data_IF_467433386257
#
_entry.id   IF_467433386257
#
_cell.length_a   1.000
_cell.length_b   1.000
_cell.length_c   1.000
_cell.angle_alpha   90.00
_cell.angle_beta   90.00
_cell.angle_gamma   90.00
#
_symmetry.space_group_name_H-M   'P 1'
#
loop_
_entity.id
_entity.type
_entity.pdbx_description
1 polymer ?
#
# COMPACT_ATOMS: atom_id res chain seq x y z
N UNK A 1 -8.54 -33.12 -13.07
CA UNK A 1 -7.99 -31.75 -13.07
C UNK A 1 -6.75 -31.62 -12.01
N UNK A 2 -5.66 -31.63 -12.62
CA UNK A 2 -4.91 -31.34 -12.03
C UNK A 2 -5.00 -29.95 -11.54
N UNK A 3 -5.65 -29.83 -10.00
CA UNK A 3 -5.23 -28.75 -8.77
C UNK A 3 -4.07 -27.96 -8.68
N UNK A 4 -3.89 -26.86 -8.95
CA UNK A 4 -2.96 -25.74 -8.57
C UNK A 4 -2.70 -25.82 -7.27
N UNK A 5 -1.89 -26.03 -6.61
CA UNK A 5 -1.39 -26.07 -5.85
C UNK A 5 -0.36 -24.80 -5.23
N UNK A 6 -1.14 -24.20 -4.00
CA UNK A 6 -0.57 -23.34 -3.28
C UNK A 6 1.08 -24.04 -2.93
N UNK A 7 2.41 -23.15 -2.72
CA UNK A 7 3.05 -23.46 -2.23
C UNK A 7 3.10 -23.46 -0.63
N UNK A 8 3.98 -24.55 -0.47
CA UNK A 8 3.86 -24.79 1.05
C UNK A 8 3.73 -24.07 2.35
N UNK A 9 3.16 -23.94 3.34
CA UNK A 9 3.08 -22.77 4.78
C UNK A 9 1.96 -21.60 4.39
N UNK A 10 1.44 -21.41 3.03
CA UNK A 10 0.38 -20.17 2.80
C UNK A 10 -1.11 -20.78 3.37
N UNK A 11 -0.77 -21.90 3.27
CA UNK A 11 -2.25 -22.57 3.82
C UNK A 11 -2.91 -21.87 5.06
N UNK A 12 -2.25 -21.59 6.08
CA UNK A 12 -2.12 -21.01 7.55
C UNK A 12 -2.38 -19.46 6.93
N UNK A 13 -2.56 -18.79 6.14
CA UNK A 13 -3.09 -17.29 5.78
C UNK A 13 -3.89 -17.26 5.76
N UNK A 14 -4.64 -16.38 6.85
CA UNK A 14 -5.80 -15.89 6.90
C UNK A 14 -6.34 -14.55 5.82
N UNK A 15 -6.94 -14.61 5.34
CA UNK A 15 -7.80 -14.10 4.39
C UNK A 15 -7.80 -12.48 5.41
N UNK A 16 -7.33 -11.04 4.54
CA UNK A 16 -7.43 -10.02 5.50
C UNK A 16 -9.00 -9.56 5.06
N UNK A 17 -9.73 -9.73 5.89
CA UNK A 17 -11.11 -8.99 5.65
C UNK A 17 -11.51 -7.83 6.58
N UNK A 18 -11.80 -6.20 6.21
CA UNK A 18 -12.38 -5.59 6.58
C UNK A 18 -13.21 -5.64 6.82
N UNK A 19 -13.84 -5.92 8.07
CA UNK A 19 -15.04 -6.48 8.70
C UNK A 19 -15.90 -5.09 8.41
N UNK A 20 -17.20 -4.95 7.47
CA UNK A 20 -17.82 -4.11 7.08
C UNK A 20 -19.20 -3.63 8.21
N UNK A 21 -19.24 -3.20 9.06
CA UNK A 21 -19.97 -3.03 10.40
C UNK A 21 -20.77 -2.10 9.98
N UNK A 22 -22.36 -2.28 9.52
CA UNK A 22 -22.96 -0.64 10.50
C UNK A 22 -23.10 -0.16 11.99
N UNK A 23 -21.93 1.03 11.84
CA UNK A 23 -22.21 1.42 12.71
C UNK A 23 -21.54 3.55 12.47
N UNK A 24 -22.72 4.07 13.26
CA UNK A 24 -22.44 5.53 13.32
C UNK A 24 -21.20 6.20 13.33
N UNK A 25 -20.15 5.55 14.10
CA UNK A 25 -18.48 5.58 14.45
C UNK A 25 -18.10 4.83 14.06
N UNK A 26 -16.78 4.75 12.45
CA UNK A 26 -16.40 3.70 12.04
C UNK A 26 -14.52 4.03 12.44
N UNK A 27 -13.87 3.36 13.63
CA UNK A 27 -12.60 3.44 13.72
C UNK A 27 -11.75 2.78 13.59
N UNK A 28 -12.13 1.19 12.94
CA UNK A 28 -11.55 -0.25 12.80
C UNK A 28 -10.12 -0.30 11.73
N UNK A 29 -10.22 0.97 10.54
CA UNK A 29 -9.48 0.99 9.87
C UNK A 29 -8.56 2.14 9.87
N UNK A 30 -8.02 2.98 10.56
CA UNK A 30 -7.72 4.09 10.65
C UNK A 30 -8.18 5.33 9.50
N UNK A 31 -9.33 5.08 9.15
CA UNK A 31 -9.92 6.26 7.75
C UNK A 31 -9.77 7.10 8.70
N UNK A 32 -9.54 8.12 7.76
CA UNK A 32 -10.30 9.92 7.78
C UNK A 32 -11.63 10.06 8.15
N UNK A 33 -12.25 10.39 9.36
CA UNK A 33 -13.41 10.58 9.24
C UNK A 33 -13.53 12.32 8.64
N UNK A 34 -13.04 13.06 7.69
CA UNK A 34 -13.14 14.17 7.04
C UNK A 34 -12.67 13.75 5.63
N UNK A 35 -13.43 14.67 5.11
CA UNK A 35 -13.20 14.32 3.36
C UNK A 35 -12.30 15.55 3.19
N UNK A 36 -11.85 15.41 1.82
CA UNK A 36 -10.89 16.69 0.90
C UNK A 36 -12.00 17.88 1.22
N UNK A 37 -11.34 18.97 1.57
CA UNK A 37 -12.25 19.81 1.36
C UNK A 37 -12.24 20.16 0.45
N UNK A 38 -13.91 21.12 -0.50
CA UNK A 38 -14.36 21.23 -1.53
C UNK A 38 -13.55 21.82 -2.41
N UNK A 39 -12.34 23.00 -1.89
CA UNK A 39 -11.79 23.66 -3.24
C UNK A 39 -10.72 22.53 -3.74
N UNK A 40 -10.22 21.55 -2.85
CA UNK A 40 -9.00 20.35 -3.40
C UNK A 40 -9.74 19.46 -4.10
N UNK A 41 -10.99 19.15 -4.00
CA UNK A 41 -11.88 18.37 -4.30
C UNK A 41 -12.67 18.65 -6.24
N UNK A 42 -12.32 19.83 -6.42
CA UNK A 42 -12.52 20.55 -6.84
C UNK A 42 -11.39 20.48 -8.05
N UNK A 43 -10.20 20.81 -7.33
CA UNK A 43 -9.31 20.89 -8.24
C UNK A 43 -8.73 19.82 -8.91
N UNK A 44 -8.89 18.30 -8.04
CA UNK A 44 -8.50 17.34 -8.65
C UNK A 44 -9.28 16.73 -9.74
N UNK A 45 -10.91 16.97 -9.44
CA UNK A 45 -12.22 17.35 -10.31
C UNK A 45 -11.63 17.64 -12.07
N UNK A 46 -11.12 19.00 -11.73
CA UNK A 46 -10.50 19.79 -13.22
C UNK A 46 -9.45 19.21 -13.56
N UNK A 47 -9.15 18.50 -12.79
CA UNK A 47 -7.30 17.69 -13.26
C UNK A 47 -7.48 16.38 -13.57
N UNK A 48 -8.88 16.23 -13.21
CA UNK A 48 -9.14 14.51 -14.19
C UNK A 48 -10.12 14.78 -15.20
N UNK A 49 -10.79 15.84 -15.39
CA UNK A 49 -11.35 16.09 -16.75
C UNK A 49 -10.36 16.38 -18.00
N UNK A 50 -10.28 15.48 -18.88
CA UNK A 50 -9.28 15.31 -20.12
C UNK A 50 -7.77 14.42 -20.34
N UNK A 51 -7.65 14.05 -18.35
CA UNK A 51 -6.69 13.20 -18.63
C UNK A 51 -6.56 11.79 -19.63
N UNK A 52 -5.46 11.59 -19.90
CA UNK A 52 -5.36 10.57 -20.83
C UNK A 52 -5.26 9.44 -20.22
N UNK A 53 -6.49 8.57 -19.69
CA UNK A 53 -6.60 7.27 -18.58
C UNK A 53 -6.32 5.84 -19.62
N UNK A 54 -5.94 6.16 -21.18
CA UNK A 54 -5.65 4.95 -21.86
C UNK A 54 -4.07 5.27 -22.48
N UNK A 55 -3.05 6.01 -21.36
CA UNK A 55 -1.78 6.27 -21.63
C UNK A 55 -0.75 5.71 -20.08
N UNK A 56 0.34 5.22 -20.51
CA UNK A 56 1.17 5.18 -19.37
C UNK A 56 1.31 6.62 -18.38
N UNK A 57 0.86 6.06 -17.34
CA UNK A 57 1.43 7.31 -16.57
C UNK A 57 3.23 7.13 -16.58
N UNK A 58 3.50 8.11 -15.68
CA UNK A 58 5.30 8.50 -15.77
C UNK A 58 5.63 7.00 -15.15
N UNK A 59 6.66 5.97 -15.01
CA UNK A 59 7.20 4.92 -14.31
C UNK A 59 7.41 5.08 -13.22
N UNK A 60 7.70 6.08 -12.83
CA UNK A 60 8.48 6.09 -11.25
C UNK A 60 7.49 7.32 -10.72
N UNK A 61 6.48 7.85 -11.10
CA UNK A 61 5.85 9.06 -10.40
C UNK A 61 6.74 10.14 -9.93
N UNK A 62 7.56 10.75 -10.78
CA UNK A 62 8.79 11.58 -10.36
C UNK A 62 8.28 12.79 -10.12
N UNK A 63 7.00 13.21 -10.90
CA UNK A 63 6.72 14.83 -10.17
C UNK A 63 5.87 14.78 -8.68
N UNK A 64 5.79 13.87 -8.59
CA UNK A 64 5.31 12.98 -7.01
C UNK A 64 5.93 12.95 -6.22
N UNK A 65 6.99 12.61 -6.74
CA UNK A 65 8.34 11.88 -5.53
C UNK A 65 9.37 13.39 -5.47
N UNK A 66 9.39 14.17 -6.45
CA UNK A 66 10.07 15.59 -6.63
C UNK A 66 9.62 16.26 -5.62
N UNK A 67 7.88 16.57 -5.86
CA UNK A 67 7.08 17.42 -4.67
C UNK A 67 7.16 16.68 -3.38
N UNK A 68 7.45 15.51 -2.63
CA UNK A 68 7.45 14.85 -1.70
C UNK A 68 8.84 15.08 -1.13
N UNK A 69 10.04 15.04 -1.83
CA UNK A 69 11.40 14.98 -1.63
C UNK A 69 11.61 16.38 -1.32
N UNK A 70 11.13 17.65 -1.51
CA UNK A 70 10.81 18.96 -1.43
C UNK A 70 10.84 19.36 -0.03
N UNK A 71 9.01 18.62 0.25
CA UNK A 71 8.41 19.08 1.59
C UNK A 71 9.29 18.07 2.92
N UNK A 72 9.98 17.00 2.49
CA UNK A 72 10.69 16.31 3.77
C UNK A 72 12.31 16.58 3.89
N UNK A 73 12.70 17.71 3.03
CA UNK A 73 13.69 17.77 2.74
C UNK A 73 15.38 16.97 2.17
N UNK A 74 14.60 15.93 1.77
CA UNK A 74 15.21 14.50 1.27
C UNK A 74 15.57 14.83 -0.71
N UNK A 75 16.43 13.21 -0.61
CA UNK A 75 16.56 13.44 -2.40
C UNK A 75 15.28 12.29 -2.64
N UNK A 76 15.02 12.72 -4.12
CA UNK A 76 14.10 12.24 -4.74
C UNK A 76 14.29 10.89 -5.24
N UNK A 77 15.21 10.19 -4.80
CA UNK A 77 16.06 8.76 -4.90
C UNK A 77 15.87 8.04 -3.78
N UNK A 78 15.00 8.86 -2.58
CA UNK A 78 15.26 7.97 -1.31
C UNK A 78 13.73 7.79 -1.40
N UNK A 79 12.57 8.80 -2.36
CA UNK A 79 11.54 8.00 -2.19
C UNK A 79 10.79 7.10 -2.98
N UNK A 80 10.12 6.28 -2.58
CA UNK A 80 9.18 5.33 -3.45
C UNK A 80 8.03 5.59 -3.28
N UNK A 81 7.09 5.72 -4.50
CA UNK A 81 5.66 5.16 -4.39
C UNK A 81 5.00 4.06 -4.76
N UNK A 82 3.87 4.02 -4.36
CA UNK A 82 3.01 2.66 -4.58
C UNK A 82 1.95 2.58 -3.88
N UNK A 83 1.00 1.61 -4.80
CA UNK A 83 -0.61 1.56 -4.25
C UNK A 83 -0.33 1.46 -2.66
N UNK A 84 -0.42 2.71 -1.77
CA UNK A 84 -0.57 2.30 -0.23
C UNK A 84 0.30 1.73 0.46
N UNK A 85 0.24 1.86 1.08
CA UNK A 85 2.11 1.12 2.14
C UNK A 85 1.83 -0.07 2.01
N UNK A 86 0.96 -0.95 1.83
CA UNK A 86 0.59 -2.33 1.62
C UNK A 86 1.40 -2.85 0.79
N UNK A 87 1.34 -2.19 -0.66
CA UNK A 87 2.45 -2.39 -2.36
C UNK A 87 3.75 -2.39 -1.56
N UNK A 88 4.38 -1.19 -0.69
CA UNK A 88 5.72 -0.58 -0.34
C UNK A 88 5.97 -1.98 0.44
N UNK A 89 4.97 -2.30 1.53
CA UNK A 89 5.70 -3.24 2.66
C UNK A 89 5.68 -4.83 1.98
N UNK A 90 5.08 -5.18 1.19
CA UNK A 90 5.42 -6.38 0.23
C UNK A 90 6.44 -6.40 -0.24
N UNK A 91 6.56 -5.49 -1.44
CA UNK A 91 7.98 -4.89 -1.98
C UNK A 91 9.46 -5.14 -1.25
N UNK A 92 8.67 -4.76 -0.13
CA UNK A 92 10.15 -5.01 0.98
C UNK A 92 10.22 -5.74 0.81
N UNK A 93 9.74 -6.89 2.04
CA UNK A 93 9.37 -8.01 2.53
C UNK A 93 10.56 -8.84 1.29
N UNK A 94 9.72 -9.01 0.00
CA UNK A 94 10.50 -9.48 -1.17
C UNK A 94 11.50 -9.10 -1.52
N UNK A 95 12.28 -8.04 -1.24
CA UNK A 95 13.76 -7.59 -1.80
C UNK A 95 14.62 -7.81 -0.35
N UNK A 96 14.09 -7.89 0.91
CA UNK A 96 15.07 -8.08 1.69
C UNK A 96 15.12 -9.04 2.60
N UNK A 97 13.32 -9.98 2.40
CA UNK A 97 13.29 -11.07 3.62
C UNK A 97 13.76 -12.61 2.54
N UNK A 98 12.73 -13.63 2.73
CA UNK A 98 12.92 -15.32 1.84
C UNK A 98 14.58 -15.50 2.92
N UNK A 99 15.05 -16.80 2.37
CA UNK A 99 16.21 -17.37 1.83
C UNK A 99 16.08 -17.35 3.45
N UNK A 100 15.54 -18.07 4.53
CA UNK A 100 16.45 -17.85 5.94
C UNK A 100 16.63 -16.61 6.39
N UNK A 101 16.23 -15.43 5.91
CA UNK A 101 16.36 -13.73 6.41
C UNK A 101 14.72 -14.04 7.30
N UNK A 102 15.33 -12.81 8.35
CA UNK A 102 14.44 -12.89 9.20
C UNK A 102 13.92 -11.81 9.34
N UNK A 103 12.55 -11.18 9.60
CA UNK A 103 11.89 -10.05 9.56
C UNK A 103 11.36 -9.95 10.87
N UNK A 104 11.80 -8.61 11.79
CA UNK A 104 10.90 -8.34 12.78
C UNK A 104 10.52 -7.21 12.63
N UNK A 105 9.14 -7.34 13.37
CA UNK A 105 8.11 -6.03 13.68
C UNK A 105 7.57 -6.13 15.05
N UNK A 106 6.87 -5.05 15.25
CA UNK A 106 6.22 -4.99 16.58
C UNK A 106 5.05 -6.26 16.67
N UNK A 107 4.83 -6.51 18.27
CA UNK A 107 3.46 -6.73 18.18
C UNK A 107 2.54 -6.27 19.71
N UNK A 108 1.41 -6.22 19.61
CA UNK A 108 0.26 -6.46 18.86
C UNK A 108 0.45 -5.09 17.69
N UNK A 109 0.35 -5.00 16.06
CA UNK A 109 0.29 -4.37 15.45
C UNK A 109 -0.36 -4.78 14.14
N UNK A 110 0.02 -4.08 12.70
CA UNK A 110 -0.68 -4.31 11.44
C UNK A 110 -0.29 -5.35 11.24
N UNK A 111 -1.63 -6.38 10.89
CA UNK A 111 -1.56 -7.94 10.60
C UNK A 111 -0.46 -8.23 9.24
N UNK A 112 -1.03 -7.78 8.36
CA UNK A 112 -0.60 -7.69 7.22
C UNK A 112 1.52 -7.52 7.18
N UNK A 113 1.50 -7.13 8.24
CA UNK A 113 3.50 -7.73 8.42
C UNK A 113 3.61 -8.71 8.21
N UNK A 114 3.01 -9.60 9.20
CA UNK A 114 3.09 -11.44 9.28
C UNK A 114 3.00 -12.28 8.09
N UNK A 115 1.50 -11.49 7.14
CA UNK A 115 1.43 -11.76 5.74
C UNK A 115 2.33 -11.46 4.71
N UNK A 116 3.42 -10.98 4.84
CA UNK A 116 3.93 -10.64 3.57
C UNK A 116 5.43 -11.11 3.85
N UNK A 117 5.76 -11.17 5.16
CA UNK A 117 6.74 -12.17 6.13
C UNK A 117 6.80 -13.72 5.39
N UNK A 118 5.64 -13.85 5.28
CA UNK A 118 5.12 -15.27 5.15
C UNK A 118 5.06 -15.48 3.79
N UNK A 119 5.14 -14.38 2.74
CA UNK A 119 4.44 -14.36 1.14
C UNK A 119 6.02 -14.31 0.99
N UNK A 120 6.98 -13.67 1.12
CA UNK A 120 8.32 -13.78 0.66
C UNK A 120 9.55 -14.95 1.43
N UNK A 121 8.97 -15.60 1.79
CA UNK A 121 9.64 -17.00 2.69
C UNK A 121 9.35 -18.49 2.10
#
# INVERSE_FOLDING_TARGET
>A
MAGFNARTGLEELEEYAVEHVAADIIVNANESNYNLPRPIEQAVAAKLAGFPFNRYPPMQAETLRGLIAEDLALDADNIRIGNGSSELLQMACYAFGGNGRKIAFPYPSFSMYGVYTKLAD
#
